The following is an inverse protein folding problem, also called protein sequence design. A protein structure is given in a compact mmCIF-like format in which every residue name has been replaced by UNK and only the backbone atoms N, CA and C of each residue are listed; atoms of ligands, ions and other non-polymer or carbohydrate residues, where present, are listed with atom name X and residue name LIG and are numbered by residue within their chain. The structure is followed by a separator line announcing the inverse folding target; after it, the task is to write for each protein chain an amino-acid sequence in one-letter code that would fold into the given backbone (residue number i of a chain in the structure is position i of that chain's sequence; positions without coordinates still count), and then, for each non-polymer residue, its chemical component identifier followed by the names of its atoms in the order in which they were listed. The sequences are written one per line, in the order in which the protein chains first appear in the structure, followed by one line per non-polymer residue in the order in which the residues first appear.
data_IF_352276305666
#
_entry.id   IF_352276305666
#
_cell.length_a   1.000
_cell.length_b   1.000
_cell.length_c   1.000
_cell.angle_alpha   90.00
_cell.angle_beta   90.00
_cell.angle_gamma   90.00
#
_symmetry.space_group_name_H-M   'P 1'
#
loop_
_entity.id
_entity.type
_entity.pdbx_description
1 polymer ?
#
# COMPACT_ATOMS: atom_id res chain seq x y z
N UNK A 1 -13.70 27.17 5.31
CA UNK A 1 -14.07 26.47 5.78
C UNK A 1 -15.15 25.68 5.61
N UNK A 2 -14.11 24.48 5.30
CA UNK A 2 -15.48 23.07 4.82
C UNK A 2 -14.82 22.06 5.78
N UNK A 3 -15.34 21.69 6.80
CA UNK A 3 -15.38 20.21 7.49
C UNK A 3 -15.70 19.36 6.85
N UNK A 4 -15.08 18.08 6.37
CA UNK A 4 -15.31 17.34 5.92
C UNK A 4 -15.16 16.12 6.81
N UNK A 5 -15.58 15.91 7.41
CA UNK A 5 -15.31 14.57 8.88
C UNK A 5 -15.86 13.37 8.14
N UNK A 6 -14.63 12.74 7.80
CA UNK A 6 -14.86 11.10 7.16
C UNK A 6 -14.66 10.09 8.14
N UNK A 7 -15.85 9.85 9.08
CA UNK A 7 -15.84 8.63 9.50
C UNK A 7 -16.15 7.41 9.15
N UNK A 8 -14.51 6.20 9.30
CA UNK A 8 -14.32 4.96 9.08
C UNK A 8 -14.64 4.54 10.47
N UNK A 9 -15.35 2.95 10.64
CA UNK A 9 -15.05 2.70 11.38
C UNK A 9 -14.34 1.18 11.16
N UNK A 10 -13.71 0.95 11.78
CA UNK A 10 -12.66 -0.41 11.80
C UNK A 10 -13.14 -0.80 12.80
N UNK A 11 -13.50 -2.10 12.53
CA UNK A 11 -13.43 -3.24 13.72
C UNK A 11 -12.44 -4.32 13.24
N UNK A 12 -11.22 -4.64 14.68
CA UNK A 12 -10.82 -6.14 14.10
C UNK A 12 -11.13 -6.78 15.90
N UNK A 13 -10.94 -8.24 15.78
CA UNK A 13 -11.34 -9.16 16.63
C UNK A 13 -11.67 -9.15 17.71
N UNK A 14 -10.93 -8.27 18.78
CA UNK A 14 -11.32 -8.33 19.91
C UNK A 14 -12.43 -6.88 21.13
N UNK A 15 -12.82 -6.21 20.11
CA UNK A 15 -14.02 -5.93 20.65
C UNK A 15 -14.01 -4.71 20.72
N UNK A 16 -12.35 -3.77 21.04
CA UNK A 16 -12.51 -2.62 21.08
C UNK A 16 -12.48 -1.62 20.56
N UNK A 17 -13.09 -1.02 20.61
CA UNK A 17 -13.54 0.86 19.73
C UNK A 17 -12.04 1.41 20.31
N UNK A 18 -11.77 1.92 19.26
CA UNK A 18 -10.32 2.85 18.94
C UNK A 18 -10.93 4.07 18.29
N UNK A 19 -12.03 5.28 18.87
CA UNK A 19 -12.00 6.12 17.74
C UNK A 19 -10.31 6.94 17.57
N UNK A 20 -10.22 7.12 16.17
CA UNK A 20 -9.01 7.72 16.05
C UNK A 20 -9.39 8.92 14.79
N UNK A 21 -9.80 10.13 15.05
CA UNK A 21 -9.31 11.23 14.57
C UNK A 21 -8.52 11.60 13.86
N UNK A 22 -8.62 11.80 12.24
CA UNK A 22 -7.44 12.04 11.27
C UNK A 22 -8.11 13.43 11.09
N UNK A 23 -7.39 14.67 11.45
CA UNK A 23 -7.42 16.01 10.87
C UNK A 23 -6.51 16.21 10.01
N UNK A 24 -6.89 16.44 8.87
CA UNK A 24 -5.30 17.18 7.72
C UNK A 24 -6.33 18.66 7.59
N UNK A 25 -4.82 19.42 8.28
CA UNK A 25 -5.24 20.86 8.33
C UNK A 25 -3.72 21.24 7.26
N UNK A 26 -3.94 21.86 6.35
CA UNK A 26 -2.37 23.11 5.91
C UNK A 26 -1.24 22.09 5.39
N UNK A 27 -1.42 20.79 4.41
CA UNK A 27 -0.08 20.13 3.66
C UNK A 27 0.52 19.85 5.01
N UNK A 28 0.10 19.46 6.42
CA UNK A 28 0.65 18.97 7.65
C UNK A 28 -0.18 17.80 8.23
N UNK A 29 0.46 16.70 8.19
CA UNK A 29 0.22 15.48 8.63
C UNK A 29 -0.11 15.31 10.30
N UNK A 30 -1.08 15.24 11.02
CA UNK A 30 -0.53 15.35 12.76
C UNK A 30 -0.77 14.08 12.70
N UNK A 31 0.22 13.46 13.10
CA UNK A 31 0.54 11.71 13.84
C UNK A 31 -0.21 12.18 14.90
N UNK A 32 -0.55 11.61 15.63
CA UNK A 32 -0.48 11.37 17.66
C UNK A 32 0.17 9.67 17.80
N UNK A 33 1.83 10.54 18.37
CA UNK A 33 2.57 9.26 18.81
C UNK A 33 1.98 8.44 19.73
N UNK A 34 2.11 7.20 20.05
CA UNK A 34 1.35 6.88 21.54
C UNK A 34 1.20 7.59 22.49
N UNK A 35 1.48 9.17 23.15
CA UNK A 35 1.77 10.32 24.14
C UNK A 35 0.72 11.08 23.67
N UNK A 36 0.08 11.17 22.10
CA UNK A 36 -0.83 12.13 21.96
C UNK A 36 -0.07 13.35 21.47
N UNK A 37 0.82 13.90 21.67
CA UNK A 37 1.74 15.01 20.57
C UNK A 37 1.56 14.78 18.82
N UNK A 38 1.59 16.09 18.64
CA UNK A 38 0.83 16.30 17.24
C UNK A 38 2.54 16.46 16.60
N UNK A 39 2.98 15.66 15.80
CA UNK A 39 3.91 15.91 14.96
C UNK A 39 3.79 16.50 13.53
N UNK A 40 4.20 17.61 13.33
CA UNK A 40 4.31 18.29 12.34
C UNK A 40 5.29 17.71 11.24
N UNK A 41 5.50 17.29 9.89
CA UNK A 41 6.46 17.77 9.12
C UNK A 41 6.16 17.90 7.84
N UNK A 42 6.34 19.10 7.64
CA UNK A 42 6.45 19.36 5.48
C UNK A 42 7.10 18.22 5.32
N UNK A 43 6.58 17.33 4.88
CA UNK A 43 7.74 16.86 3.82
C UNK A 43 7.50 17.26 2.08
N UNK A 44 7.82 17.77 1.49
CA UNK A 44 7.83 18.01 0.17
C UNK A 44 7.49 16.84 -0.62
N UNK A 45 6.09 16.72 -1.21
CA UNK A 45 5.66 15.87 -2.41
C UNK A 45 6.37 16.22 -3.65
N UNK A 46 6.66 15.06 -4.16
CA UNK A 46 8.15 14.50 -5.10
C UNK A 46 7.21 13.75 -6.47
N UNK A 47 7.25 14.21 -7.53
CA UNK A 47 6.88 13.06 -8.95
C UNK A 47 7.07 11.93 -7.97
N UNK A 48 8.76 11.36 -7.97
CA UNK A 48 8.81 10.29 -7.74
C UNK A 48 7.78 9.86 -6.61
N UNK A 49 7.85 10.63 -5.61
CA UNK A 49 6.86 9.59 -4.28
C UNK A 49 5.47 9.53 -4.71
N UNK A 50 4.80 10.51 -5.70
CA UNK A 50 3.55 10.41 -6.11
C UNK A 50 3.68 8.52 -6.68
N UNK A 51 4.71 8.72 -7.93
CA UNK A 51 4.63 7.23 -8.57
C UNK A 51 4.74 6.43 -8.53
N UNK A 52 5.32 6.21 -7.14
CA UNK A 52 5.73 5.10 -5.87
C UNK A 52 4.62 4.77 -5.60
N UNK A 53 4.04 5.39 -4.66
CA UNK A 53 2.71 5.00 -3.75
C UNK A 53 1.62 4.88 -5.07
N UNK A 54 1.15 5.77 -6.41
CA UNK A 54 0.35 4.51 -6.91
C UNK A 54 0.75 3.72 -7.51
N UNK A 55 2.13 3.06 -7.75
CA UNK A 55 2.41 1.78 -8.54
C UNK A 55 2.73 0.84 -7.39
N UNK A 56 2.89 0.89 -6.37
CA UNK A 56 3.01 -0.08 -5.22
C UNK A 56 1.26 -0.52 -5.04
N UNK A 57 0.23 0.66 -4.89
CA UNK A 57 -0.86 0.46 -4.38
C UNK A 57 -2.03 -0.21 -5.25
N UNK A 58 -1.68 0.66 -6.50
CA UNK A 58 -3.01 0.65 -7.91
C UNK A 58 -2.04 -0.17 -8.99
N UNK A 59 -1.15 0.00 -9.22
CA UNK A 59 0.03 0.17 -10.62
C UNK A 59 0.11 1.05 -11.13
N UNK A 60 1.14 0.72 -12.55
CA UNK A 60 1.72 2.05 -13.27
C UNK A 60 0.92 2.13 -14.15
N UNK A 61 -0.21 1.73 -14.42
CA UNK A 61 -1.52 2.11 -15.35
C UNK A 61 -2.23 3.32 -14.94
N UNK A 62 -2.42 3.35 -13.75
CA UNK A 62 -2.89 4.83 -12.85
C UNK A 62 -2.34 6.11 -12.58
N UNK A 63 -0.81 5.97 -13.09
CA UNK A 63 0.06 6.89 -13.10
C UNK A 63 -0.15 8.39 -13.90
N UNK A 64 -1.05 8.07 -15.43
CA UNK A 64 -1.06 9.23 -16.27
C UNK A 64 -2.39 9.97 -15.59
N UNK A 65 -3.32 9.01 -14.89
CA UNK A 65 -4.78 10.04 -14.53
C UNK A 65 -4.37 11.13 -13.24
N UNK A 66 -3.46 10.29 -12.33
CA UNK A 66 -3.05 10.82 -11.07
C UNK A 66 -2.59 12.20 -11.55
N UNK A 67 -0.97 12.15 -12.71
CA UNK A 67 -0.69 13.55 -13.38
C UNK A 67 -1.37 14.38 -14.06
N UNK A 68 -2.62 13.82 -14.82
CA UNK A 68 -3.52 14.93 -15.27
C UNK A 68 -4.19 15.31 -14.31
N UNK A 69 -5.11 14.64 -13.40
CA UNK A 69 -5.73 15.44 -12.44
C UNK A 69 -4.83 16.55 -11.26
N UNK A 70 -3.59 16.68 -11.63
CA UNK A 70 -2.52 16.70 -10.58
C UNK A 70 -2.50 18.64 -10.66
N UNK A 71 -3.19 19.62 -9.68
CA UNK A 71 -3.67 21.00 -9.86
C UNK A 71 -4.95 21.13 -10.39
N UNK A 72 -5.33 20.15 -11.05
CA UNK A 72 -7.30 20.15 -11.41
C UNK A 72 -8.11 20.11 -10.35
N UNK A 73 -9.34 20.35 -10.65
CA UNK A 73 -9.97 20.29 -9.32
C UNK A 73 -11.86 19.37 -10.43
N UNK A 74 -12.37 18.82 -9.96
CA UNK A 74 -13.54 18.65 -10.58
C UNK A 74 -13.75 18.32 -11.67
N UNK A 75 -13.05 17.28 -12.17
CA UNK A 75 -13.25 16.74 -13.46
C UNK A 75 -13.57 15.87 -13.80
N UNK A 76 -14.22 16.14 -14.60
CA UNK A 76 -15.30 15.04 -15.21
C UNK A 76 -14.48 13.24 -15.61
N UNK A 77 -14.81 12.40 -15.03
CA UNK A 77 -14.50 10.76 -15.54
C UNK A 77 -14.80 10.92 -17.25
N UNK A 78 -15.24 11.62 -17.65
CA UNK A 78 -15.63 11.34 -19.40
C UNK A 78 -14.47 12.44 -19.91
N UNK A 79 -13.96 13.50 -19.49
CA UNK A 79 -12.68 14.45 -20.02
C UNK A 79 -11.38 13.46 -19.48
N UNK A 80 -11.30 12.92 -17.99
CA UNK A 80 -9.97 12.10 -18.10
C UNK A 80 -9.97 10.83 -19.24
N UNK A 81 -11.35 10.58 -19.81
CA UNK A 81 -10.92 9.54 -20.75
C UNK A 81 -10.71 9.95 -21.91
N UNK A 82 -11.28 10.92 -22.57
CA UNK A 82 -10.74 12.13 -23.76
C UNK A 82 -9.70 12.32 -23.75
N UNK A 83 -9.01 12.61 -22.62
CA UNK A 83 -7.34 13.69 -22.72
C UNK A 83 -6.85 11.97 -22.46
N UNK A 84 -6.80 11.62 -22.28
CA UNK A 84 -5.69 10.38 -21.98
C UNK A 84 -6.03 9.18 -22.62
N UNK A 85 -6.80 9.44 -23.95
CA UNK A 85 -7.39 8.05 -25.00
C UNK A 85 -7.22 6.97 -24.33
N UNK A 86 -8.31 7.24 -23.18
CA UNK A 86 -8.62 5.69 -22.25
C UNK A 86 -10.22 5.25 -22.89
N UNK A 87 -10.30 3.87 -22.71
CA UNK A 87 -11.62 3.38 -22.69
C UNK A 87 -12.26 3.84 -21.12
N UNK A 88 -13.59 4.40 -21.13
CA UNK A 88 -14.44 4.96 -20.10
C UNK A 88 -14.33 3.71 -18.99
N UNK A 89 -14.57 2.75 -19.43
CA UNK A 89 -14.24 1.87 -18.32
C UNK A 89 -13.31 1.41 -17.76
N UNK A 90 -12.49 1.41 -18.35
CA UNK A 90 -10.62 1.13 -17.91
C UNK A 90 -10.86 2.49 -16.99
N UNK A 91 -10.92 3.44 -17.16
CA UNK A 91 -10.91 4.67 -16.63
C UNK A 91 -11.97 4.91 -15.58
N UNK A 92 -12.68 4.15 -15.41
CA UNK A 92 -13.51 4.20 -14.21
C UNK A 92 -13.23 3.02 -13.30
N UNK A 93 -12.59 2.02 -13.66
CA UNK A 93 -11.66 1.11 -13.08
C UNK A 93 -10.54 1.32 -12.36
N UNK A 94 -9.68 2.20 -13.17
CA UNK A 94 -8.85 2.84 -12.20
C UNK A 94 -9.00 3.92 -11.33
N UNK A 95 -9.61 4.87 -11.50
CA UNK A 95 -10.00 5.46 -10.50
C UNK A 95 -10.82 5.55 -9.18
N UNK A 96 -11.56 4.06 -9.42
CA UNK A 96 -12.35 3.57 -8.21
C UNK A 96 -11.24 2.78 -6.76
N UNK A 97 -10.14 1.91 -7.65
CA UNK A 97 -8.65 1.35 -7.06
C UNK A 97 -8.12 2.85 -6.51
N UNK A 98 -8.08 3.79 -7.27
CA UNK A 98 -7.35 5.03 -6.50
C UNK A 98 -8.04 5.50 -5.27
N UNK A 99 -9.71 5.71 -5.27
CA UNK A 99 -10.59 5.83 -4.45
C UNK A 99 -10.44 5.08 -3.18
N UNK A 100 -10.42 3.38 -3.42
CA UNK A 100 -10.04 2.43 -2.07
C UNK A 100 -8.90 3.51 -1.11
N UNK A 101 -8.07 3.62 -1.92
CA UNK A 101 -6.34 3.97 -0.87
C UNK A 101 -6.56 5.97 -0.90
N UNK A 102 -7.71 6.39 -1.33
CA UNK A 102 -8.48 7.65 -0.91
C UNK A 102 -7.20 8.72 -1.45
N UNK A 103 -6.22 8.44 -2.48
CA UNK A 103 -5.65 8.77 -3.45
C UNK A 103 -6.40 9.99 -4.21
N UNK A 104 -7.54 9.61 -4.64
CA UNK A 104 -8.98 10.31 -5.32
C UNK A 104 -9.78 10.44 -4.77
N UNK A 105 -10.28 11.41 -4.89
CA UNK A 105 -12.10 11.87 -4.28
C UNK A 105 -13.11 12.30 -5.27
N UNK A 106 -14.36 11.74 -5.24
CA UNK A 106 -15.27 12.68 -5.95
C UNK A 106 -16.39 13.39 -5.55
N UNK A 107 -16.98 14.12 -6.29
CA UNK A 107 -18.62 14.47 -6.05
C UNK A 107 -19.09 13.80 -7.25
N UNK A 108 -20.58 13.87 -6.90
CA UNK A 108 -21.58 13.38 -8.21
C UNK A 108 -22.45 14.61 -8.15
N UNK A 109 -22.12 15.08 -9.58
CA UNK A 109 -23.22 16.47 -9.78
C UNK A 109 -24.48 15.70 -11.06
N UNK A 110 -25.64 16.01 -10.76
CA UNK A 110 -26.87 15.78 -11.72
C UNK A 110 -27.09 16.49 -12.96
N UNK A 111 -26.83 16.05 -14.16
CA UNK A 111 -26.89 16.39 -15.46
C UNK A 111 -28.27 16.96 -15.52
N UNK A 112 -28.17 18.55 -15.70
CA UNK A 112 -30.03 18.81 -16.04
C UNK A 112 -30.55 18.90 -17.38
N UNK A 113 -29.64 18.41 -18.32
CA UNK A 113 -29.95 17.88 -19.71
C UNK A 113 -30.17 16.54 -19.55
N UNK A 114 -29.44 15.77 -19.68
CA UNK A 114 -29.54 14.20 -19.55
C UNK A 114 -30.26 13.18 -17.84
N UNK A 115 -30.30 14.39 -17.04
CA UNK A 115 -31.08 14.04 -16.30
C UNK A 115 -30.18 12.39 -15.18
N UNK A 116 -28.77 12.63 -15.77
CA UNK A 116 -28.10 11.22 -15.37
C UNK A 116 -26.95 11.94 -14.20
N UNK A 117 -26.28 10.90 -13.42
CA UNK A 117 -25.22 11.27 -12.35
C UNK A 117 -24.07 11.15 -12.81
N UNK A 118 -23.08 12.66 -13.06
CA UNK A 118 -21.79 12.34 -13.63
C UNK A 118 -20.60 12.70 -11.92
N UNK A 119 -19.58 11.87 -12.42
CA UNK A 119 -18.92 11.70 -10.88
C UNK A 119 -17.86 12.70 -11.54
N UNK A 120 -17.29 13.77 -10.39
CA UNK A 120 -16.47 14.68 -11.08
C UNK A 120 -15.10 14.51 -9.90
N UNK A 121 -13.48 14.31 -10.53
CA UNK A 121 -13.04 13.68 -9.60
C UNK A 121 -11.74 14.92 -8.96
N UNK A 122 -10.90 14.33 -7.80
CA UNK A 122 -9.80 15.58 -7.41
C UNK A 122 -9.14 14.66 -6.92
N UNK A 123 -7.60 14.77 -7.37
CA UNK A 123 -6.61 14.12 -6.59
C UNK A 123 -5.89 14.90 -5.22
N UNK A 124 -5.82 13.82 -4.27
CA UNK A 124 -6.12 14.22 -3.08
C UNK A 124 -4.30 14.11 -2.24
N UNK A 125 -3.77 14.82 -3.22
CA UNK A 125 -1.96 14.78 -3.11
C UNK A 125 -1.30 14.96 -1.94
N UNK A 126 -1.70 15.61 -0.64
CA UNK A 126 -1.64 15.71 0.80
C UNK A 126 -1.71 14.03 0.78
N UNK A 127 -2.36 13.23 0.71
CA UNK A 127 -2.42 12.03 1.20
C UNK A 127 -0.96 10.79 0.79
N UNK A 128 -0.12 11.60 -0.10
CA UNK A 128 0.75 10.84 -0.44
C UNK A 128 1.63 10.21 0.30
N UNK A 129 2.54 11.40 1.39
CA UNK A 129 3.42 10.98 2.23
C UNK A 129 2.90 9.76 3.33
N UNK A 130 1.87 10.18 3.48
CA UNK A 130 1.06 8.78 4.47
C UNK A 130 1.25 7.90 3.90
N UNK A 131 0.33 7.79 2.49
CA UNK A 131 0.54 6.38 1.88
C UNK A 131 1.81 5.80 1.76
N UNK A 132 2.50 6.43 1.12
CA UNK A 132 4.38 6.13 1.35
C UNK A 132 5.04 5.72 2.69
N UNK A 133 4.75 6.07 3.66
CA UNK A 133 5.08 6.03 5.55
C UNK A 133 4.12 4.50 5.37
N UNK A 134 2.84 3.88 4.87
CA UNK A 134 2.58 3.04 5.28
C UNK A 134 2.56 2.25 4.39
N UNK A 135 2.92 2.14 3.09
CA UNK A 135 3.61 1.22 2.22
C UNK A 135 5.06 0.91 2.99
N UNK A 136 5.61 1.78 3.29
CA UNK A 136 6.86 1.61 4.17
C UNK A 136 7.12 0.38 5.46
N UNK A 137 6.33 1.15 6.27
CA UNK A 137 5.84 0.14 7.21
C UNK A 137 5.70 -1.47 7.09
N UNK A 138 4.15 -1.53 6.58
CA UNK A 138 3.66 -2.40 5.55
C UNK A 138 5.66 -3.58 5.47
N UNK A 139 5.35 -2.74 4.22
CA UNK A 139 7.27 -3.73 4.36
C UNK A 139 7.82 -4.20 5.36
N UNK A 140 8.30 -3.69 6.02
CA UNK A 140 9.08 -3.80 7.46
C UNK A 140 8.37 -4.49 7.74
N UNK A 141 7.40 -4.82 8.50
CA UNK A 141 6.49 -5.88 9.05
C UNK A 141 6.47 -7.25 8.66
N UNK A 142 6.28 -7.27 7.28
CA UNK A 142 6.39 -8.49 6.63
C UNK A 142 7.77 -9.08 6.69
N UNK A 143 8.58 -8.22 6.55
CA UNK A 143 10.36 -8.88 6.32
C UNK A 143 10.76 -8.83 7.79
N UNK A 144 9.95 -8.49 8.85
CA UNK A 144 10.46 -8.63 10.47
C UNK A 144 9.51 -9.99 10.53
N UNK A 145 8.11 -10.09 9.88
CA UNK A 145 7.81 -11.41 10.15
C UNK A 145 8.43 -12.31 9.49
N UNK A 146 8.67 -12.48 8.19
CA UNK A 146 9.97 -13.57 7.62
C UNK A 146 11.09 -13.81 8.32
N UNK A 147 11.91 -12.97 8.61
CA UNK A 147 12.98 -12.87 9.91
C UNK A 147 12.87 -13.59 10.98
N UNK A 148 11.78 -13.06 11.70
CA UNK A 148 11.23 -14.24 12.87
C UNK A 148 11.18 -15.54 12.32
N UNK A 149 10.38 -15.99 11.28
CA UNK A 149 10.20 -17.53 10.39
C UNK A 149 11.57 -17.84 10.23
N UNK A 150 12.71 -17.49 9.82
CA UNK A 150 13.90 -18.03 9.43
C UNK A 150 14.76 -18.11 10.53
N UNK A 151 14.53 -17.32 11.31
CA UNK A 151 15.26 -17.27 12.72
C UNK A 151 14.65 -18.49 13.70
N UNK A 152 13.50 -18.66 13.69
CA UNK A 152 12.96 -19.67 14.73
C UNK A 152 12.70 -21.26 14.06
N UNK A 153 12.82 -21.34 12.86
CA UNK A 153 12.44 -22.42 12.37
C UNK A 153 13.57 -23.00 11.46
N UNK A 154 13.91 -24.52 11.13
CA UNK A 154 14.95 -25.11 10.50
C UNK A 154 14.22 -25.14 9.12
N UNK A 155 15.03 -24.89 8.16
CA UNK A 155 14.08 -25.20 6.93
C UNK A 155 14.78 -26.62 5.98
N UNK A 156 14.72 -27.32 5.56
CA UNK A 156 14.95 -28.30 4.33
C UNK A 156 14.83 -27.65 2.71
N UNK A 157 15.32 -28.05 1.88
CA UNK A 157 15.24 -27.94 0.59
C UNK A 157 15.62 -29.35 -0.13
N UNK A 158 15.01 -29.43 -1.16
CA UNK A 158 15.24 -30.29 -1.90
C UNK A 158 16.21 -29.94 -2.84
N UNK A 159 17.43 -30.66 -3.36
CA UNK A 159 18.40 -30.57 -4.42
C UNK A 159 18.30 -29.98 -5.71
N UNK A 160 17.31 -30.09 -6.16
CA UNK A 160 16.73 -30.21 -7.44
C UNK A 160 15.58 -28.82 -7.29
N UNK A 161 15.92 -28.36 -6.22
CA UNK A 161 14.95 -26.59 -5.78
C UNK A 161 13.18 -27.25 -5.69
N UNK A 162 12.70 -28.31 -6.05
CA UNK A 162 11.10 -28.64 -6.32
C UNK A 162 10.63 -27.53 -5.07
N UNK A 163 10.86 -27.63 -3.89
CA UNK A 163 9.99 -27.17 -3.10
C UNK A 163 11.32 -27.49 -1.25
N UNK A 164 10.46 -26.07 -0.47
CA UNK A 164 11.60 -25.71 0.65
C UNK A 164 10.35 -25.94 1.95
N UNK A 165 10.53 -26.68 2.59
CA UNK A 165 9.50 -26.84 3.85
C UNK A 165 10.58 -26.30 5.26
N UNK A 166 9.24 -26.11 6.42
CA UNK A 166 10.23 -26.23 7.77
C UNK A 166 10.07 -27.54 7.83
N UNK A 167 10.85 -27.92 9.03
CA UNK A 167 11.04 -29.04 9.70
C UNK A 167 10.00 -29.98 9.49
N UNK A 168 9.02 -29.58 10.84
CA UNK A 168 7.73 -29.93 11.08
C UNK A 168 7.51 -30.78 9.75
N UNK A 169 7.19 -30.34 8.93
CA UNK A 169 6.58 -30.81 7.40
C UNK A 169 7.19 -31.38 6.36
N UNK A 170 8.60 -31.07 6.82
CA UNK A 170 9.89 -32.20 6.45
C UNK A 170 9.39 -33.45 7.05
N UNK A 171 9.71 -33.78 8.19
CA UNK A 171 9.12 -34.80 9.29
C UNK A 171 7.90 -35.45 8.32
N UNK A 172 7.36 -35.17 8.46
CA UNK A 172 5.89 -35.30 7.73
C UNK A 172 6.07 -36.41 6.60
N UNK A 173 6.73 -35.95 5.90
CA UNK A 173 7.00 -36.15 4.80
C UNK A 173 8.58 -37.20 4.61
N UNK A 174 8.76 -37.60 5.81
CA UNK A 174 10.03 -38.46 6.04
C UNK A 174 11.23 -37.78 5.01
N UNK A 175 11.18 -36.76 5.58
CA UNK A 175 12.38 -35.38 5.15
C UNK A 175 12.46 -35.80 3.62
N UNK A 176 11.43 -36.80 2.62
CA UNK A 176 11.28 -36.67 0.96
C UNK A 176 10.77 -35.48 0.53
N UNK A 177 10.94 -34.99 -1.01
CA UNK A 177 10.61 -34.62 -1.60
C UNK A 177 9.29 -34.65 -2.16
N UNK A 178 7.88 -33.90 -2.16
CA UNK A 178 6.56 -34.62 -2.48
C UNK A 178 6.66 -35.06 -3.97
N UNK A 179 7.59 -34.07 -4.89
CA UNK A 179 7.58 -34.16 -6.43
C UNK A 179 8.66 -35.34 -7.07
N UNK A 180 9.40 -35.16 -6.27
CA UNK A 180 10.63 -35.58 -6.91
C UNK A 180 11.46 -36.95 -5.95
N UNK A 181 10.80 -37.10 -5.40
CA UNK A 181 11.14 -38.28 -4.02
C UNK A 181 12.45 -38.25 -3.61
N UNK A 182 13.25 -37.11 -4.01
CA UNK A 182 14.35 -37.66 -3.32
C UNK A 182 14.33 -36.89 -1.74
N UNK A 183 15.82 -37.43 -0.83
CA UNK A 183 15.84 -36.83 0.05
C UNK A 183 15.80 -35.08 -0.03
N UNK A 184 15.68 -34.22 1.09
CA UNK A 184 15.76 -33.41 1.82
C UNK A 184 16.51 -33.07 2.35
N UNK A 185 17.42 -31.56 2.04
CA UNK A 185 18.80 -31.13 3.11
C UNK A 185 18.53 -29.93 4.21
N UNK A 186 18.93 -29.97 5.09
CA UNK A 186 19.03 -28.57 5.69
C UNK A 186 19.68 -27.50 5.35
N UNK A 187 18.70 -26.64 5.13
CA UNK A 187 19.59 -25.11 4.83
C UNK A 187 20.18 -24.03 5.09
N UNK A 188 20.86 -23.73 5.32
CA UNK A 188 21.36 -22.49 6.14
C UNK A 188 21.51 -21.64 5.35
N UNK A 189 20.46 -20.92 6.94
CA UNK A 189 19.71 -19.43 6.66
C UNK A 189 20.68 -18.26 7.18
N UNK A 190 21.53 -18.39 7.12
CA UNK A 190 22.41 -17.34 7.44
C UNK A 190 22.42 -16.43 6.84
N UNK A 191 22.66 -16.55 5.35
CA UNK A 191 23.00 -15.32 4.46
C UNK A 191 21.13 -14.93 3.95
N UNK A 192 20.36 -15.45 3.70
CA UNK A 192 19.18 -15.33 3.89
C UNK A 192 18.68 -14.15 5.20
N UNK A 193 19.13 -14.13 6.75
CA UNK A 193 18.91 -13.86 7.19
C UNK A 193 19.29 -12.51 7.40
N UNK A 194 20.84 -12.97 7.02
CA UNK A 194 21.24 -11.41 7.09
C UNK A 194 21.21 -10.33 5.73
N UNK A 195 20.24 -11.02 4.64
CA UNK A 195 19.96 -9.98 3.91
C UNK A 195 18.50 -9.43 4.11
N UNK A 196 18.13 -10.16 4.78
CA UNK A 196 17.01 -9.72 5.26
C UNK A 196 16.73 -8.07 6.12
N UNK A 197 17.21 -8.47 7.36
CA UNK A 197 18.36 -7.81 7.74
C UNK A 197 19.03 -6.23 7.88
N UNK A 198 19.21 -6.31 6.93
CA UNK A 198 19.96 -5.51 5.97
C UNK A 198 18.90 -4.63 5.18
N UNK A 199 17.94 -5.13 4.62
CA UNK A 199 16.85 -4.72 3.65
C UNK A 199 15.86 -4.18 5.03
N UNK A 200 15.98 -4.59 6.13
CA UNK A 200 14.95 -3.46 7.10
C UNK A 200 15.44 -2.98 7.61
N UNK A 201 17.52 -2.20 7.51
CA UNK A 201 17.62 -1.63 7.90
C UNK A 201 17.69 -0.33 7.03
N UNK A 202 17.96 -0.56 5.84
CA UNK A 202 18.00 -0.12 4.66
C UNK A 202 16.83 1.17 4.74
N UNK A 203 15.33 0.45 5.15
CA UNK A 203 14.08 0.90 5.34
C UNK A 203 14.38 1.52 5.72
N UNK A 204 14.30 1.30 7.34
CA UNK A 204 14.48 1.76 8.33
C UNK A 204 15.33 3.18 8.65
N UNK A 205 16.14 3.33 7.69
CA UNK A 205 17.16 4.24 8.10
C UNK A 205 16.45 5.67 6.37
N UNK A 206 15.82 5.09 5.70
CA UNK A 206 15.29 5.84 5.18
C UNK A 206 13.81 6.66 5.35
N UNK A 207 14.08 7.01 6.80
CA UNK A 207 13.20 7.89 7.28
C UNK A 207 13.25 9.67 6.59
N UNK A 208 11.94 9.83 6.54
CA UNK A 208 11.12 11.17 6.21
C UNK A 208 12.40 11.53 5.21
N UNK A 209 12.18 11.51 4.23
CA UNK A 209 12.85 13.03 2.84
C UNK A 209 11.77 13.41 2.70
#
# INVERSE_FOLDING_TARGET
MIETDVRKFFTLEDGVQIERHVRVLDNSFVFTNGKGEAISKKQKITEGMIKHVVTELVGEEAIPIIFYLRGKKQISEFIIAEELDLEIHFTRNLLYRLLEFNIVSFIRKKDRIKGWYICYWDFNEHMVPYLAEKIRLSKIAKLKERLEKEQNFDFYMCRNACTRMPFEKSMEFNFKCPECGELMHEQDNARTKQFIEEQIKELESKKSL
#
